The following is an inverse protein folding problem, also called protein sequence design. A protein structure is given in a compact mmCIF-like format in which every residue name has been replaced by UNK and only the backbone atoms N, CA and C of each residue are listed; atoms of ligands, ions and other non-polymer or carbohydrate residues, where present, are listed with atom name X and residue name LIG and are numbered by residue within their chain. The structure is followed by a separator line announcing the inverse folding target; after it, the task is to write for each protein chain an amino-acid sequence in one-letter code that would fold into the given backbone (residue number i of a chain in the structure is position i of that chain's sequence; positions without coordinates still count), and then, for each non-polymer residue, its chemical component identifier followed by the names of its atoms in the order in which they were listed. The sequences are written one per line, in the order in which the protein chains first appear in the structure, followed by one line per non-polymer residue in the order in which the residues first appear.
data_IF_872067324918
#
_entry.id   IF_872067324918
#
_cell.length_a   1.000
_cell.length_b   1.000
_cell.length_c   1.000
_cell.angle_alpha   90.00
_cell.angle_beta   90.00
_cell.angle_gamma   90.00
#
_symmetry.space_group_name_H-M   'P 1'
#
loop_
_entity.id
_entity.type
_entity.pdbx_description
1 polymer ?
#
# COMPACT_ATOMS: atom_id res chain seq x y z
N UNK A 1 -28.82 47.81 20.16
CA UNK A 1 -29.01 46.55 19.21
C UNK A 1 -27.23 46.99 19.13
N UNK A 2 -26.52 45.98 18.90
CA UNK A 2 -26.29 44.26 19.63
C UNK A 2 -24.68 43.73 19.34
N UNK A 3 -23.70 44.17 19.76
CA UNK A 3 -22.89 43.81 19.89
C UNK A 3 -22.80 42.15 20.53
N UNK A 4 -23.35 41.54 21.33
CA UNK A 4 -23.91 40.25 21.25
C UNK A 4 -24.52 39.50 20.14
N UNK A 5 -25.37 40.07 19.52
CA UNK A 5 -25.66 39.54 17.99
C UNK A 5 -24.41 38.84 17.59
N UNK A 6 -23.97 39.56 17.14
CA UNK A 6 -22.70 39.79 16.21
C UNK A 6 -21.72 38.44 17.08
N UNK A 7 -20.93 38.44 18.32
CA UNK A 7 -20.63 37.51 18.80
C UNK A 7 -21.04 36.12 18.80
N UNK A 8 -22.26 36.37 18.81
CA UNK A 8 -22.81 34.59 18.82
C UNK A 8 -22.85 34.80 17.46
N UNK A 9 -23.14 35.41 16.09
CA UNK A 9 -22.92 34.68 15.29
C UNK A 9 -21.94 34.17 14.23
N UNK A 10 -20.25 35.06 15.23
CA UNK A 10 -19.10 35.24 14.91
C UNK A 10 -18.52 33.37 15.32
N UNK A 11 -18.95 32.90 16.54
CA UNK A 11 -18.92 31.74 17.17
C UNK A 11 -19.65 30.74 16.75
N UNK A 12 -20.96 30.87 16.05
CA UNK A 12 -21.80 30.04 14.87
C UNK A 12 -20.98 29.51 14.24
N UNK A 13 -20.44 30.21 13.21
CA UNK A 13 -19.75 30.25 11.95
C UNK A 13 -18.44 29.46 11.97
N UNK A 14 -17.43 29.27 13.36
CA UNK A 14 -16.19 29.20 13.66
C UNK A 14 -16.83 27.20 14.09
N UNK A 15 -17.99 27.44 14.61
CA UNK A 15 -18.32 25.48 14.84
C UNK A 15 -18.76 25.40 13.37
N UNK A 16 -19.09 26.02 12.45
CA UNK A 16 -19.41 25.16 10.94
C UNK A 16 -18.44 24.88 10.31
N UNK A 17 -17.51 26.08 10.53
CA UNK A 17 -16.21 25.33 9.88
C UNK A 17 -15.38 24.50 10.64
N UNK A 18 -15.36 24.15 11.64
CA UNK A 18 -14.81 23.04 12.73
C UNK A 18 -15.62 21.83 11.97
N UNK A 19 -17.04 21.65 12.22
CA UNK A 19 -17.55 20.62 11.64
C UNK A 19 -17.59 20.18 10.04
N UNK A 20 -17.13 20.89 9.58
CA UNK A 20 -16.63 21.04 8.02
C UNK A 20 -15.75 20.18 7.92
N UNK A 21 -14.42 21.05 8.65
CA UNK A 21 -13.43 20.89 8.29
C UNK A 21 -13.14 18.91 9.10
N UNK A 22 -13.95 18.27 10.40
CA UNK A 22 -14.36 17.09 10.86
C UNK A 22 -15.00 16.30 9.59
N UNK A 23 -15.92 16.98 8.76
CA UNK A 23 -16.60 15.86 8.46
C UNK A 23 -15.37 15.54 6.98
N UNK A 24 -14.73 16.40 6.57
CA UNK A 24 -14.18 16.31 5.24
C UNK A 24 -12.75 15.26 5.59
N UNK A 25 -12.29 15.35 6.83
CA UNK A 25 -11.15 14.15 7.48
C UNK A 25 -11.71 12.82 7.50
N UNK A 26 -13.15 12.91 8.01
CA UNK A 26 -13.75 11.42 8.06
C UNK A 26 -14.46 11.26 6.84
N UNK A 27 -14.14 11.43 5.57
CA UNK A 27 -15.05 10.93 4.25
C UNK A 27 -13.89 10.31 3.11
N UNK A 28 -12.84 10.51 3.52
CA UNK A 28 -11.64 10.11 2.12
C UNK A 28 -10.18 9.63 3.00
N UNK A 29 -10.41 8.90 3.76
CA UNK A 29 -8.87 8.08 3.93
C UNK A 29 -9.10 6.60 2.75
N UNK A 30 -9.28 6.78 1.75
CA UNK A 30 -9.08 5.11 0.90
C UNK A 30 -8.13 5.31 0.82
N UNK A 31 -7.00 3.82 1.12
CA UNK A 31 -6.10 3.29 0.36
C UNK A 31 -5.68 2.95 -1.08
N UNK A 32 -4.94 3.74 -1.84
CA UNK A 32 -4.48 3.48 -2.94
C UNK A 32 -3.93 2.43 -3.04
N UNK A 33 -3.75 1.49 -3.90
CA UNK A 33 -3.26 -0.14 -4.51
C UNK A 33 -2.60 0.19 -5.96
N UNK A 34 -1.73 -0.19 -6.25
CA UNK A 34 -1.47 -0.66 -7.61
C UNK A 34 -2.26 -1.68 -7.91
N UNK A 35 -2.91 -1.88 -8.76
CA UNK A 35 -3.66 -2.94 -9.73
C UNK A 35 -3.13 -2.96 -10.89
N UNK A 36 -2.91 -4.35 -11.26
CA UNK A 36 -2.36 -5.32 -12.41
C UNK A 36 -2.18 -7.13 -12.10
N UNK A 37 -2.63 -7.70 -13.33
CA UNK A 37 -2.22 -8.85 -13.33
C UNK A 37 -1.22 -8.89 -14.38
N UNK A 38 -0.54 -10.01 -14.60
CA UNK A 38 0.47 -10.56 -15.90
C UNK A 38 0.85 -12.22 -15.83
N UNK A 39 0.91 -12.24 -16.66
CA UNK A 39 1.59 -13.92 -16.75
C UNK A 39 2.91 -13.47 -17.37
N UNK A 40 3.71 -14.55 -17.81
CA UNK A 40 4.88 -15.00 -17.59
C UNK A 40 5.04 -14.25 -19.83
N UNK A 41 3.81 -14.17 -20.89
CA UNK A 41 3.80 -13.73 -21.86
C UNK A 41 3.31 -12.70 -21.97
N UNK A 42 3.26 -11.63 -21.00
CA UNK A 42 2.42 -10.16 -20.63
C UNK A 42 3.65 -9.38 -20.49
N UNK A 43 4.41 -8.56 -21.20
CA UNK A 43 5.05 -6.82 -21.14
C UNK A 43 5.22 -6.39 -20.15
N UNK A 44 3.70 -6.23 -19.63
CA UNK A 44 3.33 -4.92 -18.96
C UNK A 44 4.34 -4.28 -17.47
N UNK A 45 5.47 -5.48 -17.19
CA UNK A 45 5.99 -5.39 -15.95
C UNK A 45 4.95 -5.23 -14.67
N UNK A 46 4.03 -5.74 -14.90
CA UNK A 46 3.65 -6.65 -13.21
C UNK A 46 4.34 -7.44 -12.16
N UNK A 47 5.02 -7.82 -12.75
CA UNK A 47 5.86 -8.69 -12.01
C UNK A 47 6.55 -8.63 -11.11
N UNK A 48 7.39 -7.77 -11.86
CA UNK A 48 8.78 -7.00 -10.99
C UNK A 48 9.57 -8.03 -10.12
N UNK A 49 10.01 -7.45 -9.06
CA UNK A 49 11.04 -8.27 -8.05
C UNK A 49 9.99 -10.16 -7.69
N UNK A 50 9.10 -10.28 -7.72
CA UNK A 50 8.08 -11.37 -7.64
C UNK A 50 7.66 -12.67 -7.94
N UNK A 51 8.43 -12.37 -9.17
CA UNK A 51 9.11 -13.65 -10.45
C UNK A 51 10.40 -13.21 -11.18
N UNK A 52 10.86 -14.28 -11.78
CA UNK A 52 11.90 -13.86 -12.40
C UNK A 52 12.02 -13.61 -13.72
N UNK A 53 11.14 -12.14 -13.64
CA UNK A 53 11.80 -11.45 -15.03
C UNK A 53 12.73 -10.17 -15.26
N UNK A 54 12.57 -9.98 -16.27
CA UNK A 54 13.80 -9.34 -17.08
C UNK A 54 13.34 -7.71 -16.96
N UNK A 55 12.03 -7.98 -16.52
CA UNK A 55 11.40 -6.90 -16.38
C UNK A 55 10.71 -6.48 -15.22
N UNK A 56 11.17 -5.07 -14.48
CA UNK A 56 11.29 -4.55 -13.33
C UNK A 56 9.82 -3.85 -13.26
N UNK A 57 9.52 -3.85 -12.33
CA UNK A 57 8.15 -3.05 -11.81
C UNK A 57 8.15 -1.36 -12.20
N UNK A 58 7.10 -1.59 -13.21
CA UNK A 58 6.99 0.12 -13.63
C UNK A 58 5.82 0.82 -13.10
N UNK A 59 5.96 1.29 -11.99
CA UNK A 59 4.83 2.11 -11.43
C UNK A 59 3.95 3.16 -12.51
N UNK A 60 4.47 3.77 -13.41
CA UNK A 60 4.15 4.75 -13.83
C UNK A 60 3.16 4.31 -15.39
N UNK A 61 2.99 2.72 -15.50
CA UNK A 61 2.47 1.73 -16.19
C UNK A 61 0.85 1.24 -15.75
N UNK A 62 0.57 1.18 -14.76
CA UNK A 62 -0.28 0.68 -13.92
C UNK A 62 -1.09 1.55 -12.97
N UNK A 63 -2.22 1.07 -13.23
CA UNK A 63 -3.53 1.79 -12.76
C UNK A 63 -3.63 1.58 -11.13
N UNK A 64 -3.83 3.06 -10.26
CA UNK A 64 -4.16 2.69 -8.93
C UNK A 64 -5.74 2.86 -8.91
N UNK A 65 -6.07 2.33 -7.60
CA UNK A 65 -7.62 1.81 -7.84
C UNK A 65 -7.47 2.03 -5.99
N UNK A 66 -8.77 2.79 -5.88
CA UNK A 66 -9.16 3.10 -4.37
C UNK A 66 -9.73 2.17 -3.64
N UNK A 67 -8.76 1.75 -3.25
CA UNK A 67 -9.98 0.63 -1.68
C UNK A 67 -10.71 1.22 -0.62
N UNK A 68 -12.05 1.56 -0.99
CA UNK A 68 -12.87 1.88 -0.13
C UNK A 68 -13.14 1.67 1.36
N UNK A 69 -13.13 -0.03 1.49
CA UNK A 69 -13.43 -0.63 3.17
C UNK A 69 -12.47 -0.08 3.73
N UNK A 70 -13.03 -0.22 4.58
CA UNK A 70 -12.83 -0.23 6.06
C UNK A 70 -11.51 -1.69 6.42
N UNK A 71 -10.52 -1.13 6.69
CA UNK A 71 -9.16 -2.14 6.99
C UNK A 71 -8.94 -2.65 5.59
N UNK A 72 -9.13 -2.30 4.49
CA UNK A 72 -8.54 -2.51 3.34
C UNK A 72 -6.83 -2.64 3.34
N UNK A 73 -6.52 -3.36 2.36
CA UNK A 73 -4.87 -3.64 2.16
C UNK A 73 -4.73 -3.67 1.40
N UNK A 74 -2.95 -3.64 0.51
CA UNK A 74 -2.45 -3.81 -0.89
C UNK A 74 -2.04 -5.14 -1.15
N UNK A 75 -2.19 -5.96 -1.81
CA UNK A 75 -1.98 -7.04 -2.05
C UNK A 75 -0.80 -7.33 -3.08
N UNK A 76 0.23 -8.13 -3.08
CA UNK A 76 1.17 -8.74 -4.37
C UNK A 76 1.00 -10.52 -4.03
N UNK A 77 0.18 -11.21 -5.36
CA UNK A 77 0.80 -12.63 -4.93
C UNK A 77 1.25 -12.88 -6.15
N UNK A 78 2.07 -13.73 -6.23
CA UNK A 78 2.78 -14.34 -7.47
C UNK A 78 2.63 -16.10 -6.96
N UNK A 79 2.82 -17.06 -8.92
CA UNK A 79 2.56 -18.17 -8.41
C UNK A 79 3.65 -18.50 -9.64
N UNK A 80 4.36 -19.57 -9.05
CA UNK A 80 5.26 -19.55 -10.08
C UNK A 80 5.05 -21.42 -10.25
N UNK A 81 5.38 -22.28 -11.45
CA UNK A 81 5.61 -23.07 -12.22
C UNK A 81 7.05 -23.51 -11.68
N UNK A 82 7.12 -25.32 -11.64
CA UNK A 82 8.51 -24.75 -11.11
C UNK A 82 8.87 -25.89 -12.54
N UNK A 83 8.20 -26.92 -13.46
CA UNK A 83 8.21 -27.52 -14.68
C UNK A 83 8.69 -26.46 -15.56
N UNK A 84 7.66 -25.46 -15.74
CA UNK A 84 7.49 -25.09 -17.41
C UNK A 84 7.93 -23.74 -17.06
N UNK A 85 8.40 -23.02 -15.78
CA UNK A 85 9.06 -21.52 -16.07
C UNK A 85 7.75 -20.57 -15.88
N UNK A 86 6.54 -20.98 -15.62
CA UNK A 86 5.45 -20.07 -15.76
C UNK A 86 5.10 -19.72 -14.66
N UNK A 87 5.01 -18.13 -14.76
CA UNK A 87 4.08 -17.16 -13.79
C UNK A 87 3.17 -16.51 -14.08
N UNK A 88 2.35 -16.52 -12.65
CA UNK A 88 1.80 -15.23 -12.28
C UNK A 88 1.41 -14.54 -11.42
N UNK A 89 1.39 -13.08 -11.92
CA UNK A 89 1.47 -11.92 -10.84
C UNK A 89 0.39 -10.66 -10.33
N UNK A 90 -0.50 -10.50 -9.43
CA UNK A 90 -1.83 -10.15 -9.43
C UNK A 90 -1.55 -8.78 -7.81
N UNK A 91 -1.98 -7.68 -8.12
CA UNK A 91 -1.88 -6.50 -7.47
C UNK A 91 -3.36 -6.04 -7.30
N UNK A 92 -3.88 -5.55 -5.60
CA UNK A 92 -4.65 -5.09 -5.58
C UNK A 92 -5.05 -4.42 -4.39
N UNK A 93 -6.27 -4.49 -4.20
CA UNK A 93 -7.04 -4.58 -2.85
C UNK A 93 -7.72 -5.77 -2.12
N UNK A 94 -6.91 -6.28 -0.74
CA UNK A 94 -7.60 -6.79 -0.30
C UNK A 94 -7.87 -6.69 1.09
N UNK A 95 -9.53 -7.33 1.18
CA UNK A 95 -10.48 -7.39 2.21
C UNK A 95 -10.17 -8.71 3.73
N UNK A 96 -9.51 -8.19 4.47
CA UNK A 96 -9.54 -9.09 6.16
C UNK A 96 -10.59 -9.92 5.93
N UNK A 97 -10.65 -11.44 5.70
CA UNK A 97 -12.05 -11.89 6.77
C UNK A 97 -11.70 -12.08 7.92
N UNK A 98 -12.69 -12.39 9.45
CA UNK A 98 -12.42 -12.79 10.16
C UNK A 98 -11.86 -14.26 10.32
N UNK A 99 -11.77 -14.79 9.23
CA UNK A 99 -10.96 -16.33 9.76
C UNK A 99 -9.26 -16.24 8.93
N UNK A 100 -8.83 -15.20 8.25
CA UNK A 100 -7.71 -14.98 7.87
C UNK A 100 -6.81 -14.93 9.01
N UNK A 101 -5.84 -15.67 9.62
CA UNK A 101 -4.31 -15.46 10.17
C UNK A 101 -3.45 -14.32 9.21
N UNK A 102 -4.02 -13.35 9.88
CA UNK A 102 -3.37 -12.09 9.51
C UNK A 102 -1.72 -11.75 10.92
N UNK A 103 -0.74 -11.46 10.75
CA UNK A 103 0.01 -11.26 11.77
C UNK A 103 -0.14 -9.90 12.38
N UNK A 104 -0.12 -9.81 13.82
CA UNK A 104 -0.52 -8.39 14.47
C UNK A 104 0.15 -7.08 13.71
N UNK A 105 1.57 -7.28 13.91
CA UNK A 105 1.72 -6.08 12.56
C UNK A 105 1.27 -5.46 11.61
N UNK A 106 0.55 -6.48 10.88
CA UNK A 106 -0.37 -5.60 9.71
C UNK A 106 -1.54 -4.48 10.54
N UNK A 107 -1.90 -5.06 11.83
CA UNK A 107 -2.69 -4.15 12.52
C UNK A 107 -2.30 -2.36 12.51
N UNK A 108 -1.28 -2.46 12.25
CA UNK A 108 -0.85 -0.74 12.33
C UNK A 108 -0.04 -0.64 10.63
N UNK A 109 -0.87 0.41 10.35
CA UNK A 109 -0.33 0.90 8.70
C UNK A 109 1.32 1.46 8.62
N UNK A 110 1.54 0.78 7.47
CA UNK A 110 3.26 0.36 7.28
C UNK A 110 2.86 -0.14 5.79
N UNK A 111 4.02 0.96 5.17
CA UNK A 111 4.62 0.60 3.81
C UNK A 111 5.47 -0.81 3.84
N UNK A 112 5.69 -1.12 4.88
CA UNK A 112 6.71 -2.43 4.66
C UNK A 112 5.66 -3.72 4.31
N UNK A 113 5.93 -4.40 3.26
CA UNK A 113 5.37 -5.46 2.81
C UNK A 113 5.73 -6.89 3.99
N UNK A 114 4.78 -7.50 4.43
CA UNK A 114 4.78 -8.68 5.03
C UNK A 114 4.45 -10.21 4.06
N UNK A 115 5.44 -11.10 3.75
CA UNK A 115 5.00 -11.94 3.06
C UNK A 115 5.07 -13.22 3.57
N UNK A 116 3.89 -14.11 3.40
CA UNK A 116 3.87 -15.64 3.78
C UNK A 116 4.51 -16.17 2.07
N UNK A 117 5.31 -17.19 1.88
CA UNK A 117 5.99 -17.97 1.10
C UNK A 117 5.87 -19.44 1.04
N UNK A 118 5.07 -20.39 0.50
CA UNK A 118 4.53 -21.72 0.44
C UNK A 118 5.13 -22.36 -0.63
N UNK A 119 6.15 -23.43 -0.61
CA UNK A 119 6.45 -24.17 -1.52
C UNK A 119 5.38 -25.13 -1.55
N UNK A 120 4.72 -25.64 -2.69
CA UNK A 120 4.69 -27.13 -2.94
C UNK A 120 5.17 -27.32 -4.08
N UNK A 121 4.93 -29.15 -4.24
CA UNK A 121 5.73 -30.08 -4.99
C UNK A 121 6.52 -29.25 -6.54
N UNK A 122 5.03 -28.54 -7.48
CA UNK A 122 5.15 -28.37 -8.61
C UNK A 122 5.15 -26.55 -8.27
N UNK A 123 5.02 -26.02 -7.97
CA UNK A 123 4.60 -24.54 -7.30
C UNK A 123 5.04 -23.74 -6.42
N UNK A 124 5.59 -23.18 -6.71
CA UNK A 124 5.92 -21.86 -5.64
C UNK A 124 4.94 -20.62 -5.68
N UNK A 125 4.52 -20.04 -4.27
CA UNK A 125 3.37 -19.40 -3.74
C UNK A 125 3.73 -18.07 -3.14
N UNK A 126 3.58 -16.96 -3.26
CA UNK A 126 4.02 -15.63 -2.64
C UNK A 126 2.88 -14.99 -2.61
N UNK A 127 2.14 -14.23 -1.22
CA UNK A 127 1.57 -13.48 -1.12
C UNK A 127 2.28 -12.59 0.59
N UNK A 128 2.24 -10.98 -0.39
CA UNK A 128 2.48 -9.84 0.54
C UNK A 128 1.44 -8.70 0.86
N UNK A 129 1.76 -8.50 1.92
CA UNK A 129 0.31 -7.59 2.23
C UNK A 129 1.07 -6.70 2.90
N UNK A 130 0.44 -5.10 2.40
CA UNK A 130 1.06 -4.24 3.48
C UNK A 130 -0.01 -2.68 3.56
N UNK A 131 -0.65 -2.02 4.33
CA UNK A 131 -0.89 -1.07 4.57
C UNK A 131 -0.81 0.65 4.48
N UNK A 132 -0.24 1.31 3.07
CA UNK A 132 0.09 2.25 2.84
C UNK A 132 -0.34 2.57 1.40
N UNK A 133 -0.36 4.07 1.43
CA UNK A 133 -0.51 3.97 -0.26
C UNK A 133 0.61 3.93 -1.35
N UNK A 134 0.18 3.01 -2.29
CA UNK A 134 0.67 2.67 -3.29
C UNK A 134 2.39 1.96 -2.90
N UNK A 135 2.13 1.18 -1.75
CA UNK A 135 2.91 0.16 -1.12
C UNK A 135 3.27 -1.01 -1.44
N UNK A 136 2.24 -1.53 -2.45
CA UNK A 136 2.28 -2.64 -3.35
C UNK A 136 3.21 -2.39 -4.69
N UNK A 137 3.99 -1.27 -4.92
CA UNK A 137 4.84 -1.44 -5.88
C UNK A 137 6.14 -2.50 -5.85
N UNK A 138 6.31 -2.67 -5.03
CA UNK A 138 7.47 -4.38 -4.97
C UNK A 138 8.98 -2.85 -5.35
N UNK A 139 9.61 -2.64 -4.05
CA UNK A 139 10.95 -2.59 -3.54
C UNK A 139 10.98 -3.10 -2.54
N UNK A 140 11.31 -3.92 -2.52
CA UNK A 140 11.77 -4.72 -0.84
C UNK A 140 13.08 -3.96 -0.98
N UNK A 141 12.68 -2.53 0.29
CA UNK A 141 13.55 -1.89 0.84
C UNK A 141 14.24 -2.93 1.76
N UNK A 142 15.24 -3.05 1.17
CA UNK A 142 16.59 -3.98 1.87
C UNK A 142 17.11 -3.06 3.10
N UNK A 143 16.58 -3.86 4.68
CA UNK A 143 16.74 -3.41 5.45
C UNK A 143 18.08 -2.31 5.58
N UNK A 144 19.32 -2.99 4.98
CA UNK A 144 20.22 -2.29 5.20
C UNK A 144 20.07 -0.78 3.88
N UNK A 145 18.91 -0.67 3.56
CA UNK A 145 19.12 1.16 2.81
C UNK A 145 18.66 2.00 3.52
N UNK A 146 18.22 1.54 4.70
CA UNK A 146 17.35 2.10 5.67
C UNK A 146 18.47 3.00 6.33
N UNK A 147 19.86 2.24 6.72
CA UNK A 147 20.60 2.85 7.67
C UNK A 147 21.18 3.97 6.94
N UNK A 148 22.06 4.29 5.34
CA UNK A 148 22.53 4.87 4.66
C UNK A 148 21.96 6.31 4.85
N UNK A 149 20.40 6.28 4.56
CA UNK A 149 19.84 7.41 4.34
C UNK A 149 19.67 8.17 5.86
N UNK A 150 19.71 7.53 7.05
CA UNK A 150 19.79 8.49 8.12
C UNK A 150 21.02 8.48 8.47
N UNK A 151 22.47 7.62 7.86
CA UNK A 151 23.93 8.60 8.47
C UNK A 151 24.42 9.33 7.16
N UNK A 152 23.65 9.75 6.55
CA UNK A 152 24.26 10.89 5.48
C UNK A 152 22.95 11.95 5.87
N UNK A 153 21.88 12.15 6.72
CA UNK A 153 20.99 12.76 7.10
C UNK A 153 21.78 13.25 8.38
N UNK A 154 22.77 13.12 9.13
CA UNK A 154 23.07 12.70 10.18
C UNK A 154 24.67 13.87 9.51
N UNK A 155 25.27 12.89 8.85
CA UNK A 155 26.51 14.49 8.58
C UNK A 155 26.15 15.27 8.23
N UNK A 156 24.83 15.49 7.58
CA UNK A 156 24.75 17.13 6.83
C UNK A 156 24.33 18.24 7.94
N UNK A 157 23.49 17.57 9.33
CA UNK A 157 23.55 18.43 10.20
C UNK A 157 24.90 18.45 11.28
N UNK A 158 25.98 18.27 11.07
CA UNK A 158 27.40 18.27 11.95
C UNK A 158 28.52 19.35 10.69
N UNK A 159 27.84 19.72 9.91
CA UNK A 159 28.43 20.82 9.10
C UNK A 159 27.73 21.89 8.86
#
# INVERSE_FOLDING_TARGET
MDKKVYYTSLKSLQHIVLLLMFCCIKTSVSLLCYNCSATQNEWNGCGGDFVHSVLLFNSTRHFLVNCSEENAMCFVRSWMARAHNSWLVQRGCYLPSKNDALPHSMSLPTRAMTCKHERLADAEYKVCLCKADWCNSGNSVNPYQLELVLSVSLLYYQI
#
